data_IF_220883355126
#
_entry.id   IF_220883355126
#
_cell.length_a   1.000
_cell.length_b   1.000
_cell.length_c   1.000
_cell.angle_alpha   90.00
_cell.angle_beta   90.00
_cell.angle_gamma   90.00
#
_symmetry.space_group_name_H-M   'P 1'
#
loop_
_entity.id
_entity.type
_entity.pdbx_description
1 polymer ?
#
# COMPACT_ATOMS: atom_id res chain seq x y z
N UNK A 1 12.43 10.04 14.78
CA UNK A 1 11.71 9.67 14.40
C UNK A 1 10.89 10.62 13.69
N UNK A 2 9.71 11.18 12.66
CA UNK A 2 9.08 11.88 11.64
C UNK A 2 8.35 12.30 12.81
N UNK A 3 7.37 13.24 12.39
CA UNK A 3 5.51 13.69 12.53
C UNK A 3 4.62 12.91 12.34
N UNK A 4 4.88 11.72 11.60
CA UNK A 4 3.85 10.81 10.82
C UNK A 4 2.91 11.31 10.68
N UNK A 5 3.10 12.54 9.55
CA UNK A 5 2.11 13.03 8.25
C UNK A 5 2.77 12.08 7.09
N UNK A 6 2.16 12.17 6.04
CA UNK A 6 2.55 11.32 4.82
C UNK A 6 3.07 12.60 4.54
N UNK A 7 3.89 12.41 3.38
CA UNK A 7 4.82 13.27 2.45
C UNK A 7 4.40 13.91 1.52
N UNK A 8 3.27 14.18 1.13
CA UNK A 8 2.25 13.92 0.04
C UNK A 8 3.29 14.61 -0.92
N UNK A 9 3.61 15.85 -1.25
CA UNK A 9 4.69 16.21 -2.17
C UNK A 9 6.00 15.37 -3.03
N UNK A 10 6.07 14.25 -2.10
CA UNK A 10 7.19 13.61 -1.89
C UNK A 10 6.65 12.58 -2.90
N UNK A 11 5.62 12.07 -2.25
CA UNK A 11 4.43 10.82 -3.01
C UNK A 11 4.12 11.07 -4.32
N UNK A 12 3.61 12.34 -4.65
CA UNK A 12 3.21 12.76 -6.14
C UNK A 12 3.99 12.11 -7.12
N UNK A 13 5.27 12.47 -6.78
CA UNK A 13 7.18 12.58 -7.66
C UNK A 13 7.03 11.11 -8.23
N UNK A 14 6.36 10.15 -7.30
CA UNK A 14 6.56 8.92 -7.84
C UNK A 14 5.65 8.25 -9.19
N UNK A 15 6.99 8.35 -10.10
CA UNK A 15 6.47 8.26 -12.04
C UNK A 15 6.32 6.88 -12.12
N UNK A 16 7.16 5.78 -10.97
CA UNK A 16 7.07 4.01 -11.13
C UNK A 16 5.78 3.54 -10.74
N UNK A 17 5.08 2.82 -12.03
CA UNK A 17 4.06 1.70 -11.32
C UNK A 17 4.11 1.53 -9.68
N UNK A 18 3.14 1.90 -8.83
CA UNK A 18 3.30 1.14 -7.67
C UNK A 18 2.12 0.43 -6.76
N UNK A 19 2.52 -0.43 -6.53
CA UNK A 19 1.38 -1.44 -5.81
C UNK A 19 1.40 -1.08 -4.64
N UNK A 20 0.37 -0.42 -3.61
CA UNK A 20 0.12 -0.14 -2.57
C UNK A 20 -0.73 -1.22 -1.88
N UNK A 21 0.00 -2.05 -0.65
CA UNK A 21 -0.77 -2.97 0.06
C UNK A 21 -0.79 -2.95 1.33
N UNK A 22 -2.23 -3.46 2.02
CA UNK A 22 -2.26 -4.02 3.38
C UNK A 22 -2.84 -4.86 3.83
N UNK A 23 -2.72 -5.71 4.63
CA UNK A 23 -4.12 -6.09 5.07
C UNK A 23 -5.17 -6.14 6.06
N UNK A 24 -6.62 -7.06 5.71
CA UNK A 24 -7.79 -6.43 5.87
C UNK A 24 -7.84 -6.43 7.50
N UNK A 25 -7.21 -7.22 8.37
CA UNK A 25 -7.53 -6.95 9.76
C UNK A 25 -6.13 -6.16 9.94
N UNK A 26 -5.12 -5.15 9.76
CA UNK A 26 -4.79 -3.64 9.91
C UNK A 26 -5.32 -2.46 10.76
N UNK A 27 -4.43 -2.23 11.37
CA UNK A 27 -4.95 -0.83 11.89
C UNK A 27 -5.57 0.12 11.31
N UNK A 28 -6.41 0.95 11.69
CA UNK A 28 -7.44 1.79 10.48
C UNK A 28 -6.10 2.74 9.87
N UNK A 29 -5.26 3.47 10.96
CA UNK A 29 -4.20 3.97 10.20
C UNK A 29 -3.33 3.69 9.20
N UNK A 30 -3.25 2.41 9.31
CA UNK A 30 -2.75 1.47 8.28
C UNK A 30 -3.42 1.34 6.50
N UNK A 31 -4.92 1.47 7.01
CA UNK A 31 -5.80 1.14 5.91
C UNK A 31 -6.12 2.92 5.26
N UNK A 32 -5.67 4.17 6.33
CA UNK A 32 -5.97 5.24 5.89
C UNK A 32 -4.37 5.39 5.01
N UNK A 33 -3.66 5.30 5.32
CA UNK A 33 -2.43 5.30 4.70
C UNK A 33 -2.49 4.59 3.71
N UNK A 34 -2.71 3.51 2.77
CA UNK A 34 -2.73 2.78 2.24
C UNK A 34 -3.49 3.65 1.20
N UNK A 35 -4.54 4.12 1.69
CA UNK A 35 -5.75 4.86 0.57
C UNK A 35 -5.15 6.27 0.34
N UNK A 36 -4.26 6.92 1.06
CA UNK A 36 -3.97 8.52 0.74
C UNK A 36 -2.88 7.90 -0.53
N UNK A 37 -2.20 6.74 0.12
CA UNK A 37 -0.95 6.88 -1.58
C UNK A 37 -1.15 5.93 -2.52
N UNK A 38 -2.01 5.36 -2.17
CA UNK A 38 -3.35 4.74 -3.83
C UNK A 38 -4.06 5.82 -4.37
N UNK A 39 -4.23 6.86 -3.89
CA UNK A 39 -4.44 7.75 -4.54
C UNK A 39 -3.55 9.09 -5.05
N UNK A 40 -2.52 9.20 -4.65
CA UNK A 40 -1.70 10.39 -4.55
C UNK A 40 -0.44 9.81 -5.48
N UNK A 41 -0.28 9.03 -5.57
CA UNK A 41 0.54 8.39 -6.67
C UNK A 41 0.09 7.91 -8.00
N UNK A 42 0.60 8.82 -9.08
CA UNK A 42 0.34 9.07 -9.93
C UNK A 42 -0.24 7.57 -10.94
N UNK A 43 0.71 6.88 -10.62
CA UNK A 43 0.45 5.14 -11.33
C UNK A 43 0.40 4.00 -10.34
N UNK A 44 -0.57 4.07 -9.35
CA UNK A 44 -0.73 3.27 -8.68
C UNK A 44 -1.82 2.42 -8.21
N UNK A 45 -1.57 1.26 -7.35
CA UNK A 45 -2.70 0.11 -7.55
C UNK A 45 -3.23 -0.32 -6.41
N UNK A 46 -4.41 -0.45 -5.84
CA UNK A 46 -4.30 -0.36 -4.32
C UNK A 46 -4.94 -1.75 -4.13
N UNK A 47 -4.80 -2.89 -3.09
CA UNK A 47 -4.97 -3.99 -2.79
C UNK A 47 -4.86 -4.50 -1.83
N UNK A 48 -5.86 -4.70 -0.46
CA UNK A 48 -6.45 -4.96 0.10
C UNK A 48 -6.05 -6.85 0.53
N UNK A 49 -5.58 -7.26 1.35
CA UNK A 49 -5.20 -8.72 1.55
C UNK A 49 -6.28 -9.12 2.51
N UNK A 50 -7.59 -9.69 2.01
CA UNK A 50 -8.53 -10.12 3.06
C UNK A 50 -8.16 -11.06 4.29
N UNK A 51 -8.69 -11.09 5.41
CA UNK A 51 -8.10 -11.37 6.62
C UNK A 51 -6.93 -11.77 7.33
N UNK A 52 -5.83 -10.93 6.32
CA UNK A 52 -4.20 -10.56 6.74
C UNK A 52 -4.45 -9.43 7.65
N UNK A 53 -3.53 -9.98 8.56
CA UNK A 53 -2.74 -9.05 9.95
C UNK A 53 -2.24 -7.71 9.42
N UNK A 54 -1.42 -6.70 10.14
CA UNK A 54 -0.76 -5.48 9.43
C UNK A 54 0.61 -6.48 9.02
N UNK A 55 1.14 -7.84 9.43
CA UNK A 55 2.31 -8.54 9.10
C UNK A 55 1.56 -9.67 8.13
N UNK A 56 1.20 -9.48 7.29
CA UNK A 56 0.62 -10.20 6.26
C UNK A 56 1.44 -11.89 5.78
N UNK A 57 0.62 -12.57 5.63
CA UNK A 57 1.63 -14.25 5.03
C UNK A 57 2.05 -13.96 3.77
N UNK A 58 3.72 -14.22 3.42
CA UNK A 58 4.22 -14.13 2.30
C UNK A 58 3.22 -14.99 1.36
N UNK A 59 3.04 -16.29 1.21
CA UNK A 59 1.99 -16.87 0.81
C UNK A 59 0.94 -16.08 0.19
N UNK A 60 0.25 -14.69 1.01
CA UNK A 60 -0.93 -14.07 0.65
C UNK A 60 -0.19 -12.98 -0.45
N UNK A 61 1.20 -12.80 0.09
CA UNK A 61 1.21 -11.57 -0.55
C UNK A 61 1.97 -12.28 -2.32
N UNK A 62 2.36 -12.87 -1.89
CA UNK A 62 3.13 -13.70 -3.29
C UNK A 62 2.65 -13.48 -4.81
N UNK A 63 1.27 -13.88 -5.06
CA UNK A 63 0.49 -13.51 -5.99
C UNK A 63 0.39 -12.51 -6.47
N UNK A 64 -0.31 -11.70 -5.29
CA UNK A 64 -0.29 -9.73 -5.76
C UNK A 64 0.71 -9.41 -5.93
N UNK A 65 2.06 -9.57 -5.49
CA UNK A 65 3.07 -9.35 -6.03
C UNK A 65 3.57 -9.36 -7.61
N UNK A 66 3.26 -11.15 -7.74
CA UNK A 66 3.31 -11.58 -9.40
C UNK A 66 2.66 -11.00 -9.90
N UNK A 67 1.14 -11.00 -9.97
CA UNK A 67 0.58 -10.54 -11.04
C UNK A 67 1.11 -8.57 -11.42
N UNK A 68 1.53 -8.11 -10.35
CA UNK A 68 2.18 -6.58 -10.72
C UNK A 68 2.80 -6.36 -11.23
N UNK A 69 3.73 -7.32 -11.45
CA UNK A 69 5.12 -7.47 -11.99
C UNK A 69 4.81 -8.66 -13.16
N UNK A 70 3.99 -9.29 -14.15
CA UNK A 70 3.54 -9.66 -15.04
C UNK A 70 3.48 -8.22 -16.05
#
# INVERSE_FOLDING_TARGET
MGDGTIPTDTAKKIAMPTLVMDGGKSFYFVHATADMLGKIIPVASRKTLKDQPHQAAAEAMAPVVKEFFA
#
